data_IF_393410222987
#
_entry.id   IF_393410222987
#
_cell.length_a   1.000
_cell.length_b   1.000
_cell.length_c   1.000
_cell.angle_alpha   90.00
_cell.angle_beta   90.00
_cell.angle_gamma   90.00
#
_symmetry.space_group_name_H-M   'P 1'
#
loop_
_entity.id
_entity.type
_entity.pdbx_description
1 polymer ?
#
# COMPACT_ATOMS: atom_id res chain seq x y z
N UNK A 1 27.81 -4.35 -16.98
CA UNK A 1 26.61 -4.32 -15.86
C UNK A 1 25.67 -4.90 -16.93
N UNK A 2 23.88 -4.97 -16.51
CA UNK A 2 22.97 -4.59 -17.81
C UNK A 2 21.69 -4.04 -17.23
N UNK A 3 21.36 -2.84 -18.01
CA UNK A 3 19.93 -2.35 -17.69
C UNK A 3 18.95 -3.79 -18.29
N UNK A 4 17.71 -3.86 -17.66
CA UNK A 4 16.86 -4.77 -18.31
C UNK A 4 15.61 -4.20 -18.01
N UNK A 5 14.73 -4.45 -19.31
CA UNK A 5 13.18 -4.19 -18.89
C UNK A 5 12.13 -5.31 -19.04
N UNK A 6 11.96 -5.80 -17.84
CA UNK A 6 10.85 -6.84 -18.45
C UNK A 6 9.76 -6.75 -18.23
N UNK A 7 8.54 -7.88 -19.08
CA UNK A 7 7.55 -7.50 -19.36
C UNK A 7 6.45 -8.44 -19.23
N UNK A 8 5.45 -8.58 -18.90
CA UNK A 8 4.61 -9.66 -18.91
C UNK A 8 3.58 -9.55 -19.26
N UNK A 9 2.89 -8.50 -19.86
CA UNK A 9 1.55 -8.21 -20.48
C UNK A 9 0.96 -9.34 -21.13
N UNK A 10 1.60 -9.93 -22.10
CA UNK A 10 1.26 -10.52 -22.74
C UNK A 10 1.18 -12.20 -22.53
N UNK A 11 1.14 -12.69 -20.73
CA UNK A 11 1.14 -13.72 -20.73
C UNK A 11 2.53 -14.22 -21.21
N UNK A 12 3.60 -13.68 -21.58
CA UNK A 12 4.65 -14.10 -21.85
C UNK A 12 5.59 -13.07 -21.11
N UNK A 13 7.00 -13.91 -20.44
CA UNK A 13 7.89 -13.07 -20.13
C UNK A 13 9.07 -12.51 -21.56
N UNK A 14 8.66 -11.48 -21.55
CA UNK A 14 9.72 -10.53 -22.99
C UNK A 14 10.54 -9.85 -21.54
N UNK A 15 11.86 -9.82 -22.10
CA UNK A 15 13.18 -9.39 -22.06
C UNK A 15 13.62 -8.86 -22.76
N UNK A 16 14.44 -7.37 -22.88
CA UNK A 16 15.39 -6.34 -23.09
C UNK A 16 16.33 -6.22 -22.59
N UNK A 17 17.63 -6.54 -22.75
CA UNK A 17 19.07 -6.65 -21.92
C UNK A 17 19.84 -5.66 -22.46
N UNK A 18 19.70 -4.52 -22.23
CA UNK A 18 21.00 -3.75 -22.88
C UNK A 18 22.42 -3.70 -21.69
N UNK A 19 23.71 -4.10 -22.49
CA UNK A 19 25.10 -3.89 -21.78
C UNK A 19 25.55 -3.01 -21.82
N UNK A 20 25.94 -2.21 -21.00
CA UNK A 20 27.06 -1.28 -20.42
C UNK A 20 27.53 -0.47 -21.80
N UNK A 21 27.87 -1.35 -22.61
CA UNK A 21 28.51 -0.77 -23.94
C UNK A 21 27.40 -0.65 -24.98
N UNK A 22 26.05 -0.73 -24.66
CA UNK A 22 25.23 -0.90 -25.68
C UNK A 22 24.32 0.57 -25.08
N UNK A 23 24.23 1.24 -24.05
CA UNK A 23 23.52 2.20 -23.57
C UNK A 23 23.58 2.96 -24.58
N UNK A 24 22.53 3.93 -24.49
CA UNK A 24 22.42 4.84 -25.66
C UNK A 24 22.34 6.29 -25.54
N UNK A 25 22.61 6.92 -24.01
CA UNK A 25 23.06 7.81 -23.78
C UNK A 25 24.57 8.22 -23.17
N UNK A 26 24.44 7.78 -22.15
CA UNK A 26 25.80 7.82 -21.69
C UNK A 26 26.14 6.59 -21.06
N UNK A 27 27.65 5.88 -21.43
CA UNK A 27 27.89 4.44 -21.59
C UNK A 27 28.89 4.35 -19.95
N UNK A 28 28.59 5.49 -19.55
CA UNK A 28 29.47 5.90 -18.12
C UNK A 28 31.11 4.50 -18.26
N UNK A 29 32.03 4.92 -19.43
CA UNK A 29 32.99 4.22 -19.74
C UNK A 29 34.23 5.36 -19.92
N UNK A 30 33.79 6.16 -19.85
CA UNK A 30 34.89 7.60 -19.97
C UNK A 30 34.65 8.44 -21.32
N UNK A 31 33.54 7.69 -22.06
CA UNK A 31 33.76 8.82 -23.68
C UNK A 31 32.35 8.99 -23.57
N UNK A 32 31.36 8.80 -22.63
CA UNK A 32 30.05 9.21 -23.08
C UNK A 32 30.14 11.14 -22.50
N UNK A 33 28.61 11.90 -22.63
CA UNK A 33 28.92 13.44 -21.76
C UNK A 33 28.97 13.45 -20.51
N UNK A 34 28.89 12.55 -19.61
CA UNK A 34 29.62 12.86 -18.32
C UNK A 34 30.91 12.72 -18.21
N UNK A 35 32.06 12.47 -19.32
CA UNK A 35 33.04 11.58 -18.89
C UNK A 35 33.56 10.82 -17.48
N UNK A 36 32.90 10.31 -17.16
CA UNK A 36 32.82 9.30 -16.02
C UNK A 36 33.03 7.56 -16.37
N UNK A 37 33.62 7.30 -15.96
CA UNK A 37 33.48 5.66 -15.88
C UNK A 37 32.62 5.25 -14.09
N UNK A 38 31.87 4.46 -14.49
CA UNK A 38 31.21 4.03 -13.94
C UNK A 38 31.98 2.45 -12.75
N UNK A 39 31.93 3.28 -11.39
CA UNK A 39 32.92 1.83 -10.40
C UNK A 39 31.37 1.50 -9.65
N UNK A 40 30.86 0.19 -9.69
CA UNK A 40 30.30 -0.42 -9.01
C UNK A 40 30.21 -0.82 -7.54
N UNK A 41 31.78 -0.69 -7.29
CA UNK A 41 32.22 -1.28 -6.27
C UNK A 41 32.54 -0.11 -5.18
N UNK A 42 32.06 1.28 -5.94
CA UNK A 42 32.05 2.77 -5.40
C UNK A 42 30.45 2.45 -4.80
N UNK A 43 30.28 3.71 -3.87
CA UNK A 43 28.71 4.22 -4.00
C UNK A 43 28.23 4.57 -4.88
N UNK A 44 26.79 4.35 -5.51
CA UNK A 44 26.45 5.12 -6.66
C UNK A 44 24.92 5.63 -6.16
N UNK A 45 24.28 6.90 -6.96
CA UNK A 45 22.87 7.06 -6.74
C UNK A 45 22.47 6.22 -8.10
N UNK A 46 21.70 5.68 -8.26
CA UNK A 46 20.82 4.92 -9.63
C UNK A 46 19.51 5.33 -9.17
N UNK A 47 19.34 6.13 -10.38
CA UNK A 47 17.90 6.47 -10.48
C UNK A 47 17.15 5.80 -11.54
N UNK A 48 15.90 5.55 -11.56
CA UNK A 48 14.69 5.08 -12.73
C UNK A 48 13.58 5.99 -12.63
N UNK A 49 13.30 6.89 -14.04
CA UNK A 49 12.37 7.56 -14.23
C UNK A 49 11.25 6.62 -15.46
N UNK A 50 9.55 6.62 -14.73
CA UNK A 50 8.95 5.83 -15.78
C UNK A 50 7.92 6.98 -16.41
N UNK A 51 7.62 6.77 -17.39
CA UNK A 51 6.41 7.27 -17.85
C UNK A 51 4.99 6.47 -17.25
N UNK A 52 4.41 6.82 -16.69
CA UNK A 52 2.93 6.19 -16.62
C UNK A 52 2.07 6.17 -17.58
N UNK A 53 1.40 5.10 -17.56
CA UNK A 53 0.63 4.42 -18.61
C UNK A 53 1.00 2.94 -19.24
N UNK A 54 2.30 2.54 -19.22
CA UNK A 54 2.69 1.40 -19.57
C UNK A 54 2.66 1.72 -21.04
N UNK A 55 3.23 2.92 -21.78
CA UNK A 55 3.95 3.15 -22.96
C UNK A 55 4.36 4.25 -23.55
N UNK A 56 4.84 4.90 -22.58
CA UNK A 56 6.05 6.08 -22.69
C UNK A 56 7.56 5.49 -22.36
N UNK A 57 8.23 6.15 -22.57
CA UNK A 57 10.09 5.75 -22.57
C UNK A 57 9.85 5.19 -20.53
N UNK A 58 11.21 4.73 -21.02
CA UNK A 58 11.90 4.63 -19.23
C UNK A 58 13.29 4.75 -19.07
N UNK A 59 13.61 5.67 -18.38
CA UNK A 59 14.91 6.79 -18.39
C UNK A 59 15.72 5.73 -17.13
N UNK A 60 16.78 5.45 -17.63
CA UNK A 60 17.99 4.47 -16.17
C UNK A 60 18.93 5.74 -16.10
N UNK A 61 19.69 5.69 -14.70
CA UNK A 61 20.61 6.64 -15.04
C UNK A 61 21.60 6.85 -13.61
N UNK A 62 22.38 7.35 -13.79
CA UNK A 62 23.25 7.84 -12.80
C UNK A 62 22.95 9.63 -11.95
N UNK A 63 23.17 9.59 -10.79
CA UNK A 63 24.10 10.96 -10.03
C UNK A 63 25.24 10.85 -10.37
N UNK A 64 25.64 12.28 -11.30
CA UNK A 64 27.23 12.58 -11.21
C UNK A 64 27.55 13.78 -10.68
N UNK A 65 28.18 14.11 -9.96
CA UNK A 65 28.20 15.51 -9.40
C UNK A 65 26.99 16.56 -9.03
N UNK A 66 26.20 15.67 -8.58
CA UNK A 66 24.50 16.45 -7.84
C UNK A 66 23.60 16.31 -9.20
N UNK A 67 23.82 15.81 -10.58
CA UNK A 67 23.11 16.15 -11.60
C UNK A 67 22.99 14.99 -12.08
N UNK A 68 21.11 14.31 -12.34
CA UNK A 68 21.27 12.86 -12.87
C UNK A 68 21.44 13.33 -14.41
N UNK A 69 22.18 11.98 -14.96
CA UNK A 69 22.97 12.06 -16.09
C UNK A 69 21.90 10.68 -16.74
N UNK A 70 21.58 10.37 -17.20
CA UNK A 70 20.96 9.45 -18.58
C UNK A 70 22.05 8.49 -18.70
N UNK A 71 22.10 7.23 -18.56
CA UNK A 71 22.48 6.09 -18.84
C UNK A 71 22.03 5.64 -20.12
N UNK A 72 20.58 5.36 -20.00
CA UNK A 72 19.84 4.56 -21.13
C UNK A 72 18.67 4.64 -21.37
N UNK A 73 17.76 4.88 -22.20
CA UNK A 73 16.53 4.80 -22.10
C UNK A 73 15.70 3.54 -23.41
N UNK A 74 14.78 3.40 -22.66
CA UNK A 74 14.08 2.12 -23.18
C UNK A 74 12.60 3.12 -23.89
N UNK A 75 12.79 2.90 -25.15
CA UNK A 75 11.72 3.95 -25.97
C UNK A 75 10.19 2.84 -26.38
N UNK A 76 9.25 3.08 -25.74
CA UNK A 76 8.03 1.94 -25.96
C UNK A 76 7.20 2.98 -27.03
N UNK A 77 7.33 4.30 -26.83
CA UNK A 77 6.26 5.16 -27.81
C UNK A 77 6.58 5.08 -29.48
N UNK A 78 5.09 5.28 -29.41
CA UNK A 78 5.07 4.75 -30.92
C UNK A 78 6.09 3.43 -31.84
N UNK A 79 6.42 2.60 -30.62
CA UNK A 79 7.15 1.03 -31.25
C UNK A 79 6.70 0.21 -30.36
N UNK A 80 5.98 -0.19 -29.51
CA UNK A 80 4.97 -1.04 -29.09
C UNK A 80 3.49 -1.35 -29.30
N UNK A 81 2.80 -2.03 -29.73
CA UNK A 81 1.44 -2.16 -29.58
C UNK A 81 0.40 -2.33 -28.30
N UNK A 82 1.39 -2.97 -27.53
CA UNK A 82 1.32 -3.01 -25.73
C UNK A 82 1.63 -2.25 -24.89
N UNK A 83 1.23 -2.12 -23.38
CA UNK A 83 1.86 -1.43 -22.64
C UNK A 83 2.64 -2.59 -22.08
N UNK A 84 3.71 -2.20 -21.43
CA UNK A 84 5.02 -2.98 -21.10
C UNK A 84 5.08 -3.28 -19.49
N UNK A 85 4.13 -2.58 -18.78
CA UNK A 85 3.62 -2.84 -17.55
C UNK A 85 2.26 -2.70 -17.05
N UNK A 86 1.35 -3.22 -16.27
CA UNK A 86 0.67 -3.04 -16.00
C UNK A 86 -0.18 -2.94 -14.76
N UNK A 87 0.80 -2.35 -13.73
CA UNK A 87 0.75 -1.18 -12.63
C UNK A 87 1.81 -0.56 -12.31
N UNK A 88 1.13 0.37 -11.88
CA UNK A 88 2.28 1.79 -11.84
C UNK A 88 2.79 1.72 -9.63
N UNK A 89 2.40 0.65 -9.09
CA UNK A 89 2.21 0.27 -7.86
C UNK A 89 3.36 -0.56 -7.67
N UNK A 90 4.17 -0.89 -8.43
CA UNK A 90 4.86 -2.21 -7.84
C UNK A 90 6.25 -1.18 -7.07
N UNK A 91 6.70 -2.57 -6.31
CA UNK A 91 7.54 -2.09 -5.03
C UNK A 91 8.92 -1.49 -5.54
N UNK A 92 9.64 -0.92 -5.21
CA UNK A 92 10.94 -1.01 -5.49
C UNK A 92 11.74 -2.62 -5.03
N UNK A 93 12.29 -3.45 -5.53
CA UNK A 93 13.17 -4.22 -4.78
C UNK A 93 14.65 -4.01 -5.38
N UNK A 94 15.26 -4.81 -4.13
CA UNK A 94 16.39 -4.92 -4.15
C UNK A 94 16.88 -6.48 -3.76
N UNK A 95 17.80 -7.02 -4.79
CA UNK A 95 17.93 -8.53 -4.33
C UNK A 95 19.23 -8.82 -4.57
N UNK A 96 20.16 -9.84 -3.73
CA UNK A 96 21.19 -10.32 -4.49
C UNK A 96 21.07 -12.17 -4.64
N UNK A 97 20.97 -12.47 -5.33
CA UNK A 97 21.23 -14.17 -5.80
C UNK A 97 22.70 -14.76 -6.35
N UNK A 98 23.28 -15.58 -5.70
CA UNK A 98 23.90 -16.49 -6.21
C UNK A 98 23.79 -17.59 -7.24
N UNK A 99 23.77 -17.84 -8.22
CA UNK A 99 23.30 -18.32 -9.54
C UNK A 99 24.21 -19.71 -9.18
N UNK A 100 25.31 -19.78 -8.87
CA UNK A 100 26.16 -21.21 -8.45
C UNK A 100 27.37 -20.49 -7.16
N UNK A 101 28.03 -21.87 -6.66
CA UNK A 101 28.90 -21.68 -5.68
C UNK A 101 29.95 -20.50 -6.00
N UNK A 102 30.03 -19.06 -5.19
CA UNK A 102 31.06 -18.00 -5.95
C UNK A 102 32.18 -18.69 -4.97
N UNK A 103 32.57 -19.46 -3.65
CA UNK A 103 33.54 -19.75 -3.20
C UNK A 103 33.60 -18.63 -2.10
N UNK A 104 32.86 -17.81 -2.15
CA UNK A 104 33.14 -16.40 -1.26
C UNK A 104 31.83 -15.55 -1.17
N UNK A 105 31.28 -15.06 0.29
CA UNK A 105 30.43 -14.31 0.54
C UNK A 105 30.33 -13.10 -0.57
N UNK A 106 29.12 -13.04 -0.96
CA UNK A 106 28.54 -11.82 -1.83
C UNK A 106 27.91 -10.78 -0.92
N UNK A 107 27.88 -9.78 -0.96
CA UNK A 107 27.54 -8.54 -0.12
C UNK A 107 26.69 -7.26 -1.64
N UNK A 108 25.15 -6.86 -1.26
CA UNK A 108 25.16 -5.43 -1.64
C UNK A 108 24.60 -4.62 -0.43
N UNK A 109 25.42 -3.94 -0.38
CA UNK A 109 24.52 -2.28 0.84
C UNK A 109 23.71 -1.74 -0.31
N UNK A 110 22.95 -1.29 0.54
CA UNK A 110 21.52 -0.23 0.47
C UNK A 110 21.67 0.68 1.01
N UNK A 111 21.70 1.82 1.18
CA UNK A 111 21.73 3.00 1.97
C UNK A 111 20.21 3.45 2.13
N UNK A 112 19.72 3.82 1.27
CA UNK A 112 18.19 4.65 1.05
C UNK A 112 17.81 4.10 -0.12
N UNK A 113 16.60 4.15 -0.50
CA UNK A 113 15.49 4.40 -1.25
C UNK A 113 14.43 5.59 -1.52
N UNK A 114 13.95 6.08 -2.52
CA UNK A 114 12.22 6.67 -2.36
C UNK A 114 12.12 6.26 -3.92
N UNK A 115 10.29 6.85 -3.90
CA UNK A 115 9.94 6.38 -5.22
C UNK A 115 8.92 7.78 -4.96
N UNK A 116 8.91 8.15 -6.39
CA UNK A 116 8.29 9.72 -6.13
C UNK A 116 7.36 9.83 -7.61
N UNK A 117 6.23 9.92 -7.13
CA UNK A 117 5.37 10.64 -8.23
C UNK A 117 5.55 12.05 -8.66
N UNK A 118 5.86 12.56 -9.92
CA UNK A 118 5.67 13.43 -10.67
C UNK A 118 4.27 14.25 -10.77
N UNK A 119 3.78 14.91 -10.15
CA UNK A 119 2.59 15.69 -10.29
C UNK A 119 1.49 15.68 -9.18
N UNK A 120 1.83 14.57 -8.12
CA UNK A 120 1.04 14.82 -7.37
C UNK A 120 -0.15 13.83 -7.33
N UNK A 121 -0.49 13.22 -6.00
CA UNK A 121 -1.91 12.07 -6.25
C UNK A 121 -3.17 13.11 -6.33
N UNK A 122 -3.77 12.74 -6.90
CA UNK A 122 -5.08 13.20 -6.94
C UNK A 122 -6.02 12.69 -6.66
N UNK A 123 -7.05 12.58 -5.46
CA UNK A 123 -7.93 11.12 -5.26
C UNK A 123 -9.26 12.03 -6.22
N UNK A 124 -9.39 10.99 -7.22
CA UNK A 124 -10.07 11.54 -8.46
C UNK A 124 -11.51 10.26 -8.60
N UNK A 125 -11.65 9.46 -7.53
CA UNK A 125 -12.55 8.62 -7.89
C UNK A 125 -13.30 8.94 -6.03
N UNK A 126 -14.76 8.54 -5.94
CA UNK A 126 -15.76 8.75 -4.91
C UNK A 126 -15.39 7.75 -4.28
N UNK A 127 -15.47 8.14 -2.63
CA UNK A 127 -15.55 7.09 -1.63
C UNK A 127 -16.67 6.35 -1.36
N UNK A 128 -16.01 5.12 -1.20
CA UNK A 128 -17.17 4.11 -0.99
C UNK A 128 -17.37 4.14 0.27
N UNK A 129 -18.41 3.53 0.67
CA UNK A 129 -19.05 3.58 2.60
C UNK A 129 -18.90 2.20 2.47
N UNK A 130 -18.79 1.77 3.66
CA UNK A 130 -18.53 0.57 4.40
C UNK A 130 -19.96 0.71 5.71
N UNK A 131 -20.64 0.32 5.95
CA UNK A 131 -21.83 0.30 6.84
C UNK A 131 -22.44 -1.03 7.29
N UNK A 132 -22.45 -0.66 8.86
CA UNK A 132 -22.64 -1.92 9.96
C UNK A 132 -23.84 -0.86 10.71
N UNK A 133 -24.95 -1.72 10.55
CA UNK A 133 -26.46 -1.40 10.98
C UNK A 133 -26.68 -2.02 12.32
N UNK A 134 -25.77 -3.40 12.77
CA UNK A 134 -26.30 -4.02 14.11
C UNK A 134 -25.32 -3.23 14.89
N UNK A 135 -26.20 -3.20 16.29
CA UNK A 135 -25.40 -2.79 17.37
C UNK A 135 -23.87 -3.75 17.98
N UNK A 136 -22.87 -2.64 18.28
CA UNK A 136 -21.95 -3.54 18.78
C UNK A 136 -21.66 -3.44 20.36
N UNK A 137 -22.46 -4.04 21.58
CA UNK A 137 -21.48 -4.05 22.91
C UNK A 137 -20.00 -3.59 22.74
N UNK A 138 -19.38 -2.35 23.10
CA UNK A 138 -18.01 -2.13 24.10
C UNK A 138 -17.82 -2.03 25.31
N UNK A 139 -16.80 -2.90 26.11
CA UNK A 139 -16.82 -2.69 27.35
C UNK A 139 -15.00 -1.93 27.26
N UNK A 140 -15.02 -1.85 28.68
CA UNK A 140 -13.73 -1.42 29.07
C UNK A 140 -12.47 -2.21 29.33
N UNK A 141 -11.37 -1.96 28.31
CA UNK A 141 -10.11 -2.38 27.67
C UNK A 141 -10.66 -3.63 27.06
N UNK A 142 -11.51 -3.82 26.29
CA UNK A 142 -11.51 -4.81 25.32
C UNK A 142 -12.07 -4.49 24.05
N UNK A 143 -11.18 -4.70 22.78
CA UNK A 143 -11.05 -4.13 21.38
C UNK A 143 -12.65 -4.87 21.04
N UNK A 144 -13.44 -4.50 20.63
CA UNK A 144 -14.59 -5.23 19.47
C UNK A 144 -14.29 -4.90 18.45
N UNK A 145 -14.52 -5.45 17.40
CA UNK A 145 -14.55 -4.94 15.89
C UNK A 145 -15.61 -4.36 15.49
N UNK A 146 -15.81 -3.25 14.56
CA UNK A 146 -16.75 -2.35 14.05
C UNK A 146 -17.09 -3.12 12.19
N UNK A 147 -16.07 -2.69 11.74
CA UNK A 147 -16.31 -2.89 10.13
C UNK A 147 -14.40 -3.23 9.69
N UNK A 148 -14.55 -4.44 8.72
CA UNK A 148 -13.19 -4.41 8.16
C UNK A 148 -13.04 -4.88 6.83
N UNK A 149 -11.89 -4.70 6.02
CA UNK A 149 -11.55 -4.49 4.48
C UNK A 149 -10.44 -5.08 4.48
N UNK A 150 -9.90 -5.75 3.41
CA UNK A 150 -9.08 -5.91 3.03
C UNK A 150 -9.24 -6.35 1.13
N UNK A 151 -7.68 -6.22 0.71
CA UNK A 151 -7.66 -6.11 -0.71
C UNK A 151 -8.80 -7.67 -1.36
N UNK A 152 -9.56 -7.84 -2.53
CA UNK A 152 -9.63 -8.67 -3.41
C UNK A 152 -8.91 -9.94 -3.26
N UNK A 153 -9.41 -11.17 -2.97
CA UNK A 153 -7.83 -12.00 -3.77
C UNK A 153 -7.40 -12.27 -4.66
N UNK A 154 -8.20 -11.77 -5.84
CA UNK A 154 -8.19 -11.88 -7.32
C UNK A 154 -7.68 -10.54 -8.08
N UNK A 155 -7.67 -9.58 -7.25
CA UNK A 155 -7.20 -8.21 -7.14
C UNK A 155 -6.34 -6.98 -6.11
N UNK A 156 -5.00 -8.27 -5.80
CA UNK A 156 -3.84 -8.09 -5.06
C UNK A 156 -3.48 -7.00 -5.26
N UNK A 157 -3.36 -6.23 -6.67
CA UNK A 157 -3.04 -5.38 -7.30
C UNK A 157 -3.33 -3.72 -6.88
N UNK A 158 -4.12 -3.99 -6.44
CA UNK A 158 -5.39 -2.70 -6.65
C UNK A 158 -4.86 -1.62 -4.80
N UNK A 159 -5.22 -0.37 -5.22
CA UNK A 159 -4.94 0.30 -4.81
C UNK A 159 -5.96 0.84 -4.09
N UNK A 160 -5.83 0.93 -2.34
CA UNK A 160 -7.25 0.87 -1.66
C UNK A 160 -6.73 1.72 -0.46
N UNK A 161 -7.15 2.96 -0.59
CA UNK A 161 -6.05 3.96 1.00
C UNK A 161 -8.04 3.94 1.48
N UNK A 162 -8.09 3.86 3.05
CA UNK A 162 -8.81 4.00 3.98
C UNK A 162 -9.44 5.39 4.23
N UNK A 163 -10.41 5.77 4.67
CA UNK A 163 -10.90 7.15 4.21
C UNK A 163 -11.50 7.53 5.62
N UNK A 164 -12.49 8.25 6.16
CA UNK A 164 -13.08 8.83 7.30
C UNK A 164 -13.96 7.44 7.50
N UNK A 165 -14.13 7.81 8.80
CA UNK A 165 -15.38 6.56 9.69
C UNK A 165 -16.32 7.76 10.75
N UNK A 166 -16.86 7.32 10.79
CA UNK A 166 -18.35 7.61 11.68
C UNK A 166 -18.93 7.02 12.48
N UNK A 167 -19.08 7.22 13.69
CA UNK A 167 -19.87 5.99 14.49
C UNK A 167 -20.99 6.93 15.55
N UNK A 168 -21.97 5.84 15.88
CA UNK A 168 -23.16 6.56 16.81
C UNK A 168 -23.37 5.89 17.73
N UNK A 169 -22.43 6.35 18.92
CA UNK A 169 -22.62 5.93 20.44
C UNK A 169 -24.30 5.69 20.98
N UNK A 170 -25.16 5.05 21.41
CA UNK A 170 -26.47 5.07 21.91
C UNK A 170 -26.97 5.11 23.08
N UNK A 171 -26.21 5.15 24.18
CA UNK A 171 -26.05 5.12 25.49
C UNK A 171 -25.25 5.28 26.47
N UNK A 172 -25.38 5.78 27.38
CA UNK A 172 -24.65 6.67 28.72
C UNK A 172 -23.57 7.55 28.19
N UNK A 173 -23.35 8.14 29.54
CA UNK A 173 -21.81 9.09 29.31
C UNK A 173 -21.08 7.57 29.19
N UNK A 174 -19.75 7.33 28.36
CA UNK A 174 -19.13 6.98 28.25
C UNK A 174 -17.74 7.37 27.26
N UNK A 175 -16.53 6.89 27.84
CA UNK A 175 -15.33 8.31 26.78
C UNK A 175 -15.35 6.55 25.95
N UNK A 176 -15.15 6.25 24.67
CA UNK A 176 -14.72 5.81 23.48
C UNK A 176 -13.85 5.89 23.27
N UNK A 177 -12.56 4.67 22.96
CA UNK A 177 -11.58 4.75 22.31
C UNK A 177 -11.80 3.65 21.09
N UNK A 178 -11.50 4.63 19.91
CA UNK A 178 -11.33 3.92 18.38
C UNK A 178 -10.17 3.70 17.88
N UNK A 179 -9.95 2.74 17.30
CA UNK A 179 -8.72 2.61 16.59
C UNK A 179 -8.26 1.93 15.11
N UNK A 180 -7.66 2.16 13.85
CA UNK A 180 -7.61 1.60 13.28
C UNK A 180 -6.61 0.38 12.95
N UNK A 181 -7.14 -1.26 13.19
CA UNK A 181 -5.73 -1.93 13.28
C UNK A 181 -5.56 -3.16 12.15
N UNK A 182 -4.48 -2.66 11.91
CA UNK A 182 -3.67 -4.04 10.72
C UNK A 182 -3.51 -4.67 11.13
N UNK A 183 -3.93 -6.34 10.47
CA UNK A 183 -3.33 -7.62 10.46
C UNK A 183 -3.88 -8.13 12.05
N UNK A 184 -4.18 -7.88 12.52
CA UNK A 184 -4.88 -8.52 13.90
C UNK A 184 -5.10 -9.68 13.99
N UNK A 185 -4.84 -10.58 14.89
CA UNK A 185 -4.69 -12.29 15.49
C UNK A 185 -5.18 -12.93 15.52
N UNK A 186 -6.70 -11.66 16.72
CA UNK A 186 -8.19 -12.81 16.56
C UNK A 186 -9.11 -11.70 16.07
N UNK A 187 -9.54 -12.07 14.61
CA UNK A 187 -10.48 -11.34 13.94
C UNK A 187 -11.39 -12.77 13.54
N UNK A 188 -12.65 -12.46 13.93
CA UNK A 188 -13.96 -13.85 13.53
C UNK A 188 -14.57 -12.92 12.39
N UNK A 189 -14.89 -13.70 11.62
CA UNK A 189 -15.12 -13.43 10.24
C UNK A 189 -16.39 -14.08 9.66
N UNK A 190 -17.74 -14.34 9.97
CA UNK A 190 -18.64 -14.67 9.65
C UNK A 190 -19.22 -15.74 8.54
N UNK A 191 -19.49 -16.51 8.71
CA UNK A 191 -19.63 -17.54 7.67
C UNK A 191 -21.21 -16.05 6.85
N UNK A 192 -21.11 -16.85 5.01
CA UNK A 192 -22.31 -15.74 4.54
C UNK A 192 -23.55 -16.53 5.30
N UNK A 193 -24.79 -15.31 5.42
CA UNK A 193 -24.59 -13.95 4.88
C UNK A 193 -23.61 -13.10 6.25
N UNK A 194 -23.07 -12.10 5.44
CA UNK A 194 -22.17 -11.35 6.88
C UNK A 194 -20.72 -11.62 7.11
N UNK A 195 -20.18 -12.20 5.95
CA UNK A 195 -18.69 -12.53 5.74
C UNK A 195 -18.18 -11.52 5.15
N UNK A 196 -16.88 -12.11 4.63
CA UNK A 196 -16.47 -10.77 3.15
C UNK A 196 -17.53 -10.90 2.22
N UNK A 197 -17.67 -9.77 1.79
CA UNK A 197 -18.55 -9.42 0.40
C UNK A 197 -17.48 -8.30 -0.04
N UNK A 198 -17.80 -9.21 -1.45
CA UNK A 198 -16.56 -8.43 -2.25
C UNK A 198 -17.85 -6.91 -3.17
N UNK A 199 -17.10 -5.66 -3.05
CA UNK A 199 -17.37 -4.92 -3.85
C UNK A 199 -16.14 -4.33 -4.12
N UNK A 200 -15.71 -4.51 -5.82
CA UNK A 200 -14.98 -4.23 -6.65
C UNK A 200 -13.35 -4.73 -6.20
N UNK A 201 -12.85 -4.12 -6.28
CA UNK A 201 -11.43 -4.92 -5.74
C UNK A 201 -10.93 -4.76 -4.08
N UNK A 202 -12.06 -4.58 -3.22
CA UNK A 202 -12.51 -5.04 -1.58
C UNK A 202 -13.02 -5.87 -1.04
N UNK A 203 -12.85 -6.85 -0.38
CA UNK A 203 -13.77 -7.58 0.52
C UNK A 203 -14.03 -6.72 1.92
N UNK A 204 -15.36 -6.70 1.77
CA UNK A 204 -15.84 -6.11 3.07
C UNK A 204 -16.44 -6.36 4.11
N UNK A 205 -16.65 -6.50 5.22
CA UNK A 205 -17.05 -7.49 6.16
C UNK A 205 -17.96 -6.38 7.52
N UNK A 206 -18.68 -6.38 7.33
CA UNK A 206 -19.27 -5.39 8.15
C UNK A 206 -20.13 -5.74 9.72
N UNK A 207 -20.03 -7.38 9.72
CA UNK A 207 -20.47 -8.04 10.89
C UNK A 207 -19.49 -8.91 11.23
N UNK A 208 -17.95 -8.39 11.36
CA UNK A 208 -17.01 -8.89 12.09
C UNK A 208 -16.99 -9.13 13.57
N UNK A 209 -16.42 -10.14 14.24
CA UNK A 209 -16.64 -10.20 15.58
C UNK A 209 -15.66 -10.67 16.35
N UNK A 210 -15.29 -10.52 17.49
CA UNK A 210 -14.29 -10.71 18.26
C UNK A 210 -14.60 -10.97 19.75
N UNK A 211 -13.99 -12.11 20.66
CA UNK A 211 -14.56 -11.48 21.87
C UNK A 211 -13.32 -10.67 22.58
N UNK A 212 -12.29 -10.16 21.58
CA UNK A 212 -11.42 -9.35 22.02
C UNK A 212 -10.38 -9.18 20.64
N UNK A 213 -9.97 -8.00 19.85
CA UNK A 213 -8.97 -7.81 18.92
C UNK A 213 -8.16 -7.83 19.10
N UNK A 214 -7.21 -8.71 19.67
CA UNK A 214 -5.71 -8.49 20.21
C UNK A 214 -4.36 -8.78 18.50
N UNK A 215 -3.77 -8.51 19.25
CA UNK A 215 -2.13 -8.28 18.05
C UNK A 215 -2.63 -7.57 17.34
N UNK A 216 -1.33 -7.60 16.10
CA UNK A 216 -1.79 -6.49 15.16
C UNK A 216 -0.96 -5.16 15.03
N UNK A 217 -1.22 -4.10 14.43
CA UNK A 217 -0.27 -2.87 13.88
C UNK A 217 -1.78 -1.77 14.62
N UNK A 218 -1.58 -0.81 15.26
CA UNK A 218 -2.40 0.03 15.94
C UNK A 218 -1.72 1.23 14.86
N UNK A 219 -2.76 1.92 13.87
CA UNK A 219 -2.05 2.62 12.48
C UNK A 219 -2.85 4.11 12.96
N UNK A 220 -4.24 4.25 13.77
CA UNK A 220 -4.46 5.66 13.93
C UNK A 220 -5.34 5.10 15.37
N UNK A 221 -5.11 6.18 16.67
CA UNK A 221 -6.65 5.95 17.59
C UNK A 221 -7.25 7.64 17.82
N UNK A 222 -8.31 7.51 18.27
CA UNK A 222 -9.32 8.78 18.44
C UNK A 222 -10.13 8.61 19.70
N UNK A 223 -10.42 8.96 20.29
CA UNK A 223 -11.22 9.26 21.35
C UNK A 223 -12.23 10.06 21.18
N UNK A 224 -13.73 9.98 21.61
CA UNK A 224 -15.00 10.01 21.87
C UNK A 224 -15.34 10.41 22.83
N UNK A 225 -15.44 11.62 23.58
CA UNK A 225 -16.36 11.74 25.20
C UNK A 225 -18.17 11.74 24.86
N UNK A 226 -18.93 10.91 25.29
CA UNK A 226 -20.40 10.58 24.69
C UNK A 226 -20.92 11.56 26.03
N UNK A 227 -21.16 12.55 26.57
CA UNK A 227 -21.71 13.87 27.25
C UNK A 227 -23.18 13.48 27.74
N UNK A 228 -23.70 13.61 28.85
CA UNK A 228 -24.83 13.10 29.77
C UNK A 228 -26.00 13.39 28.62
N UNK A 229 -25.96 13.07 27.91
CA UNK A 229 -27.34 13.08 26.67
C UNK A 229 -27.70 12.28 25.88
N UNK A 230 -28.41 11.54 25.61
CA UNK A 230 -28.89 10.35 24.72
C UNK A 230 -27.65 10.55 23.27
N UNK A 231 -26.34 9.60 23.87
CA UNK A 231 -25.92 9.34 22.11
C UNK A 231 -24.95 10.57 21.94
N UNK A 232 -23.47 10.11 21.46
CA UNK A 232 -22.22 10.80 20.74
C UNK A 232 -22.17 9.92 19.48
N UNK A 233 -21.90 11.25 18.86
CA UNK A 233 -21.48 10.79 17.38
C UNK A 233 -19.83 11.80 16.72
N UNK A 234 -18.91 10.62 16.64
CA UNK A 234 -17.43 11.15 15.97
C UNK A 234 -17.15 10.67 14.50
N UNK A 235 -16.33 11.91 14.06
CA UNK A 235 -16.03 11.97 12.78
C UNK A 235 -14.54 11.83 13.10
N UNK A 236 -13.76 10.61 13.16
CA UNK A 236 -12.02 10.69 13.00
C UNK A 236 -11.93 10.58 11.07
N UNK A 237 -10.87 11.22 11.24
CA UNK A 237 -10.27 11.26 9.75
C UNK A 237 -8.77 9.90 9.74
N UNK A 238 -8.56 9.71 8.56
CA UNK A 238 -7.30 9.07 8.73
C UNK A 238 -6.66 9.70 7.83
N UNK A 239 -5.11 9.70 8.57
CA UNK A 239 -4.38 10.80 7.43
C UNK A 239 -3.82 9.98 6.21
N UNK A 240 -4.52 10.39 4.93
CA UNK A 240 -4.56 9.78 3.60
C UNK A 240 -2.82 9.88 3.12
N UNK A 241 -2.11 9.42 3.44
CA UNK A 241 -0.86 9.07 2.80
C UNK A 241 -0.74 7.20 2.39
N UNK A 242 0.47 7.03 1.29
CA UNK A 242 0.30 6.05 0.05
C UNK A 242 1.13 4.49 1.48
N UNK A 243 1.49 5.35 2.73
CA UNK A 243 2.13 4.57 3.61
C UNK A 243 1.22 3.69 4.70
N UNK A 244 -0.39 4.35 4.67
CA UNK A 244 -1.57 3.73 5.26
C UNK A 244 -2.42 2.70 4.10
N UNK A 245 -1.99 2.43 2.65
CA UNK A 245 -2.50 1.55 1.92
C UNK A 245 -2.92 0.33 2.59
N UNK A 246 -4.30 -0.65 1.51
CA UNK A 246 -3.73 -1.57 1.48
C UNK A 246 -2.98 -2.75 0.96
N UNK A 247 -2.11 -3.42 1.61
CA UNK A 247 -1.31 -4.01 0.95
C UNK A 247 -1.28 -5.67 0.59
N UNK A 248 -0.16 -6.09 0.97
CA UNK A 248 -0.71 -7.99 0.60
C UNK A 248 0.98 -8.00 1.07
N UNK A 249 1.35 -9.76 1.47
CA UNK A 249 2.24 -10.19 1.40
C UNK A 249 2.95 -10.49 0.13
N UNK A 250 4.05 -10.94 -0.35
CA UNK A 250 4.98 -11.68 -1.16
C UNK A 250 3.83 -12.60 -1.75
N UNK A 251 3.76 -13.73 -0.54
CA UNK A 251 2.97 -14.98 -0.84
C UNK A 251 1.51 -14.48 -1.63
N UNK A 252 1.45 -13.28 -1.52
CA UNK A 252 -0.11 -13.23 -2.11
C UNK A 252 -1.46 -12.72 -0.46
N UNK A 253 -0.95 -13.07 0.60
CA UNK A 253 -1.86 -12.69 1.58
C UNK A 253 -2.65 -11.25 1.86
N UNK A 254 -3.73 -10.89 1.69
CA UNK A 254 -3.62 -9.16 1.67
C UNK A 254 -3.58 -8.61 3.20
N UNK A 255 -3.62 -7.71 4.00
CA UNK A 255 -3.69 -6.65 4.97
C UNK A 255 -5.26 -7.17 4.73
N UNK A 256 -5.77 -7.30 6.14
CA UNK A 256 -6.88 -7.23 7.10
C UNK A 256 -6.67 -5.63 8.00
N UNK A 257 -7.56 -4.97 7.66
CA UNK A 257 -7.55 -3.13 8.35
C UNK A 257 -9.17 -3.65 9.02
N UNK A 258 -9.52 -3.68 10.11
CA UNK A 258 -10.28 -3.09 11.32
C UNK A 258 -10.08 -2.01 11.97
N UNK A 259 -11.23 -1.51 11.77
CA UNK A 259 -11.82 -0.83 12.84
C UNK A 259 -12.35 -0.94 14.09
N UNK A 260 -11.86 -1.06 15.37
CA UNK A 260 -12.19 -1.47 16.66
C UNK A 260 -12.63 -0.28 17.88
N UNK A 261 -13.28 -0.64 18.37
CA UNK A 261 -13.90 0.70 19.37
C UNK A 261 -13.86 -0.29 21.00
N UNK A 262 -13.47 0.17 21.74
CA UNK A 262 -13.66 0.21 23.15
C UNK A 262 -14.24 1.06 24.24
N UNK A 263 -14.29 1.01 25.43
CA UNK A 263 -14.52 1.94 26.24
C UNK A 263 -13.08 2.11 26.79
N UNK A 264 -12.97 3.43 27.70
CA UNK A 264 -11.73 3.61 28.68
C UNK A 264 -12.25 3.32 29.87
N UNK A 265 -13.40 3.76 30.70
CA UNK A 265 -13.75 3.89 31.91
C UNK A 265 -14.86 3.37 32.01
N UNK A 266 -15.01 2.06 32.95
CA UNK A 266 -15.85 1.01 33.61
C UNK A 266 -17.45 1.05 33.01
N UNK A 267 -17.60 1.74 32.55
CA UNK A 267 -19.30 1.79 31.71
C UNK A 267 -19.37 1.15 30.27
N UNK A 268 -20.06 -0.08 30.55
CA UNK A 268 -20.22 -0.41 28.53
C UNK A 268 -20.95 0.29 28.06
N UNK A 269 -20.73 1.01 26.74
CA UNK A 269 -21.76 1.26 25.74
C UNK A 269 -22.00 0.38 24.41
N UNK A 270 -22.49 1.10 24.01
CA UNK A 270 -23.28 0.52 22.98
C UNK A 270 -23.09 1.11 21.37
N UNK A 271 -22.21 0.74 20.63
CA UNK A 271 -22.09 1.79 19.17
C UNK A 271 -23.09 1.13 18.37
N UNK A 272 -24.33 2.04 18.30
CA UNK A 272 -25.17 1.68 17.31
C UNK A 272 -25.12 1.43 15.51
N UNK A 273 -24.56 2.54 15.17
CA UNK A 273 -24.01 2.36 13.65
C UNK A 273 -22.37 3.13 13.31
N UNK A 274 -22.11 2.35 12.77
CA UNK A 274 -20.71 2.49 11.71
C UNK A 274 -20.89 2.85 10.46
N UNK A 275 -19.93 3.86 10.19
CA UNK A 275 -19.89 3.95 8.69
C UNK A 275 -18.48 4.11 8.99
N UNK A 276 -17.26 3.62 7.38
CA UNK A 276 -16.23 4.05 7.59
C UNK A 276 -16.42 4.32 5.68
N UNK A 277 -15.18 5.01 5.28
CA UNK A 277 -15.02 5.04 3.92
C UNK A 277 -13.53 4.80 3.53
N UNK A 278 -13.56 4.27 2.45
CA UNK A 278 -12.09 3.73 1.89
C UNK A 278 -12.52 4.65 0.06
N UNK A 279 -10.97 4.68 -0.06
CA UNK A 279 -11.06 5.24 -2.00
C UNK A 279 -10.39 3.76 -2.44
N UNK A 280 -11.08 2.98 -3.48
CA UNK A 280 -10.64 2.24 -4.87
C UNK A 280 -10.17 2.71 -6.05
N UNK A 281 -8.71 2.91 -5.93
CA UNK A 281 -7.92 4.26 -6.95
C UNK A 281 -7.88 3.20 -7.98
N UNK A 282 -7.79 1.90 -8.09
CA UNK A 282 -7.67 1.06 -9.35
C UNK A 282 -8.85 1.20 -10.77
#
# INVERSE_FOLDING_TARGET
>A
MYLVRRSFVNGIVEETREIQADWNFDKFDGTGPSQRDLDVSKANIFWLDVEWLGVGAVRCGFVVDGQMQIAHVFYHDNVGTTTYMTSATLPLRIEIENTADTGSASSLKQICNSVISEGGYGKKVRPKVLRRSTNVAITDDVWKPLVALRLNSNRLNSVVLPGTYRIYASTSPADVELAWVRNPTSLTVPASPGGWVQNGNVDECVDATAVDVTGGIFESTDYISTSNQSGGAAVGEFDYNFDTQLGRTIGGTSDVLVLVARTIISNGDTIARTAATYYDLT
#
